data_IF_030897060088
#
_entry.id   IF_030897060088
#
_cell.length_a   1.000
_cell.length_b   1.000
_cell.length_c   1.000
_cell.angle_alpha   90.00
_cell.angle_beta   90.00
_cell.angle_gamma   90.00
#
_symmetry.space_group_name_H-M   'P 1'
#
loop_
_entity.id
_entity.type
_entity.pdbx_description
1 polymer ?
#
# COMPACT_ATOMS: atom_id res chain seq x y z
N UNK A 1 9.31 0.52 16.04
CA UNK A 1 8.29 0.38 15.20
C UNK A 1 9.37 0.55 13.90
N UNK A 2 8.69 0.01 12.73
CA UNK A 2 9.35 0.56 11.40
C UNK A 2 8.27 1.39 11.00
N UNK A 3 8.31 2.35 10.48
CA UNK A 3 7.73 3.24 10.08
C UNK A 3 7.30 3.19 8.62
N UNK A 4 6.32 2.45 8.47
CA UNK A 4 5.64 1.65 7.22
C UNK A 4 4.20 3.17 6.48
N UNK A 5 4.54 3.54 5.59
CA UNK A 5 3.33 4.23 4.52
C UNK A 5 2.68 2.86 3.83
N UNK A 6 1.29 3.87 3.47
CA UNK A 6 -0.15 3.20 3.58
C UNK A 6 -0.15 4.14 1.55
N UNK A 7 0.14 3.34 0.70
CA UNK A 7 -0.42 3.93 -0.53
C UNK A 7 -1.37 3.41 -1.15
N UNK A 8 -2.48 4.36 -1.84
CA UNK A 8 -3.27 3.83 -2.93
C UNK A 8 -3.27 4.79 -4.10
N UNK A 9 -3.71 3.98 -5.49
CA UNK A 9 -4.37 4.83 -6.27
C UNK A 9 -4.48 4.41 -7.79
N UNK A 10 -3.41 5.13 -8.90
CA UNK A 10 -3.79 4.33 -10.25
C UNK A 10 -2.52 4.19 -10.63
N UNK A 11 -2.70 2.81 -11.39
CA UNK A 11 -1.28 2.02 -11.98
C UNK A 11 -1.63 2.39 -13.65
N UNK A 12 -0.76 2.99 -14.64
CA UNK A 12 -1.33 3.23 -16.13
C UNK A 12 -0.09 3.00 -16.79
N UNK A 13 -0.44 2.06 -17.38
CA UNK A 13 0.70 1.43 -18.26
C UNK A 13 0.72 1.91 -19.49
N UNK A 14 1.43 2.41 -20.26
CA UNK A 14 1.39 2.46 -21.75
C UNK A 14 2.65 2.03 -22.77
N UNK A 15 2.31 1.14 -23.40
CA UNK A 15 2.81 0.39 -24.51
C UNK A 15 2.51 -0.08 -25.53
N UNK A 16 3.58 -0.49 -26.25
CA UNK A 16 3.01 -0.67 -28.08
C UNK A 16 1.89 -2.15 -28.20
N UNK A 17 1.78 -3.05 -27.28
CA UNK A 17 0.74 -4.28 -27.16
C UNK A 17 0.20 -4.28 -26.34
N UNK A 18 -0.96 -5.12 -26.24
CA UNK A 18 -1.39 -5.63 -24.70
C UNK A 18 -0.65 -6.84 -24.19
N UNK A 19 0.46 -7.73 -25.11
CA UNK A 19 1.46 -8.26 -24.59
C UNK A 19 2.67 -7.82 -23.90
N UNK A 20 3.31 -6.67 -24.06
CA UNK A 20 4.22 -5.99 -23.63
C UNK A 20 3.28 -5.55 -22.12
N UNK A 21 1.87 -5.14 -21.99
CA UNK A 21 1.43 -4.96 -20.80
C UNK A 21 1.28 -5.92 -19.85
N UNK A 22 1.02 -7.15 -20.51
CA UNK A 22 0.77 -8.93 -19.83
C UNK A 22 2.30 -9.03 -19.22
N UNK A 23 3.64 -8.50 -19.81
CA UNK A 23 4.73 -8.73 -19.06
C UNK A 23 5.17 -8.47 -18.23
N UNK A 24 5.05 -6.97 -18.57
CA UNK A 24 5.33 -6.08 -17.41
C UNK A 24 4.67 -6.00 -15.98
N UNK A 25 3.08 -6.91 -15.97
CA UNK A 25 2.26 -6.88 -14.78
C UNK A 25 2.46 -8.45 -14.19
N UNK A 26 3.06 -9.41 -15.19
CA UNK A 26 3.84 -10.32 -14.67
C UNK A 26 5.01 -10.34 -13.95
N UNK A 27 6.26 -9.24 -14.40
CA UNK A 27 7.53 -8.88 -13.83
C UNK A 27 6.89 -7.88 -12.56
N UNK A 28 5.93 -7.41 -12.52
CA UNK A 28 5.59 -7.01 -10.84
C UNK A 28 4.79 -7.70 -9.90
N UNK A 29 4.21 -8.84 -10.55
CA UNK A 29 4.09 -9.78 -9.44
C UNK A 29 5.28 -10.97 -8.53
N UNK A 30 6.46 -10.57 -9.92
CA UNK A 30 7.50 -11.51 -9.41
C UNK A 30 8.08 -10.65 -8.36
N UNK A 31 8.29 -8.89 -8.41
CA UNK A 31 8.40 -7.89 -8.08
C UNK A 31 7.86 -8.01 -6.37
N UNK A 32 6.49 -8.28 -6.43
CA UNK A 32 5.30 -8.44 -5.16
C UNK A 32 5.92 -9.33 -4.08
N UNK A 33 6.01 -10.72 -4.68
CA UNK A 33 6.04 -12.31 -4.30
C UNK A 33 7.62 -11.94 -3.63
N UNK A 34 8.86 -11.40 -4.19
CA UNK A 34 10.14 -11.03 -3.75
C UNK A 34 10.73 -9.60 -2.92
N UNK A 35 9.22 -8.81 -2.08
CA UNK A 35 9.87 -7.78 -1.65
C UNK A 35 9.04 -7.81 -0.18
N UNK A 36 9.36 -7.25 0.42
CA UNK A 36 9.24 -7.45 2.42
C UNK A 36 8.13 -6.04 2.00
N UNK A 37 7.93 -4.95 1.37
CA UNK A 37 7.01 -4.10 1.31
C UNK A 37 6.38 -4.36 -0.12
N UNK A 38 4.83 -4.39 -0.34
CA UNK A 38 4.55 -5.05 -1.17
C UNK A 38 3.43 -3.79 -1.91
N UNK A 39 3.50 -4.19 -3.40
CA UNK A 39 2.65 -3.06 -4.66
C UNK A 39 1.56 -4.01 -5.15
N UNK A 40 0.13 -4.23 -4.55
CA UNK A 40 -0.81 -5.13 -5.41
C UNK A 40 -1.45 -4.56 -6.42
N UNK A 41 -1.42 -5.19 -7.49
CA UNK A 41 -2.66 -4.35 -8.62
C UNK A 41 -3.73 -5.15 -8.42
N UNK A 42 -4.72 -4.46 -8.59
CA UNK A 42 -6.30 -5.16 -9.06
C UNK A 42 -6.40 -6.34 -9.51
N UNK A 43 -5.54 -6.44 -10.69
CA UNK A 43 -5.47 -7.45 -11.34
C UNK A 43 -4.13 -8.49 -11.42
N UNK A 44 -3.37 -8.34 -10.58
CA UNK A 44 -2.55 -9.13 -10.43
C UNK A 44 -2.94 -10.48 -9.99
N UNK A 45 -3.95 -10.44 -8.95
CA UNK A 45 -4.83 -11.28 -8.60
C UNK A 45 -5.55 -12.49 -9.41
N UNK A 46 -5.51 -11.78 -10.55
CA UNK A 46 -6.09 -12.67 -11.92
C UNK A 46 -5.48 -13.92 -11.98
N UNK A 47 -5.86 -15.43 -12.69
CA UNK A 47 -5.12 -16.17 -13.10
C UNK A 47 -4.46 -15.73 -14.44
N UNK A 48 -3.36 -16.25 -14.89
CA UNK A 48 -2.74 -15.64 -16.22
C UNK A 48 -3.78 -15.85 -17.35
N UNK A 49 -4.42 -16.34 -17.78
CA UNK A 49 -5.53 -16.09 -19.01
C UNK A 49 -6.89 -15.57 -18.41
N UNK A 50 -6.94 -14.89 -17.06
CA UNK A 50 -7.92 -14.05 -17.12
C UNK A 50 -7.59 -12.90 -17.01
N UNK A 51 -6.15 -12.41 -16.41
CA UNK A 51 -5.32 -11.52 -16.67
C UNK A 51 -5.66 -10.51 -17.83
N UNK A 52 -4.92 -11.70 -19.14
CA UNK A 52 -4.95 -11.65 -20.57
C UNK A 52 -6.40 -11.11 -20.78
N UNK A 53 -7.54 -11.80 -20.45
CA UNK A 53 -8.75 -11.13 -20.91
C UNK A 53 -9.03 -9.83 -20.30
N UNK A 54 -8.19 -9.87 -19.15
CA UNK A 54 -8.58 -8.20 -18.73
C UNK A 54 -8.18 -6.98 -19.26
N UNK A 55 -6.72 -7.21 -19.59
CA UNK A 55 -6.13 -6.64 -20.54
C UNK A 55 -6.61 -6.29 -21.77
N UNK A 56 -6.93 -7.08 -23.04
CA UNK A 56 -7.57 -7.40 -23.78
C UNK A 56 -8.92 -6.38 -23.51
N UNK A 57 -9.55 -6.54 -22.80
CA UNK A 57 -11.06 -5.78 -22.52
C UNK A 57 -10.94 -4.33 -21.86
N UNK A 58 -10.18 -4.15 -21.14
CA UNK A 58 -9.80 -2.77 -20.94
C UNK A 58 -8.80 -2.02 -20.99
N UNK A 59 -8.00 -2.26 -21.91
CA UNK A 59 -7.20 -1.86 -22.70
C UNK A 59 -7.68 -0.83 -24.08
N UNK A 60 -6.98 0.39 -24.10
CA UNK A 60 -7.31 1.66 -25.12
C UNK A 60 -6.29 1.54 -26.16
N UNK A 61 -6.91 1.80 -27.49
CA UNK A 61 -5.31 2.07 -28.32
C UNK A 61 -5.29 3.88 -28.33
N UNK A 62 -4.45 4.73 -27.54
CA UNK A 62 -4.31 5.94 -27.81
C UNK A 62 -4.17 6.77 -29.06
N UNK A 63 -4.02 8.19 -29.54
CA UNK A 63 -3.78 8.64 -30.62
C UNK A 63 -2.54 8.01 -31.07
N UNK A 64 -1.40 8.04 -30.74
CA UNK A 64 -0.20 7.70 -30.60
C UNK A 64 -0.11 6.69 -31.18
N UNK A 65 -1.01 5.86 -31.09
CA UNK A 65 -0.92 4.09 -31.56
C UNK A 65 -0.38 3.57 -30.13
N UNK A 66 -0.63 4.05 -29.20
CA UNK A 66 0.42 3.10 -27.76
C UNK A 66 -1.27 2.74 -27.30
N UNK A 67 -0.93 1.39 -27.05
CA UNK A 67 -2.10 1.01 -26.07
C UNK A 67 -1.91 0.91 -24.54
N UNK A 68 -2.60 1.66 -24.32
CA UNK A 68 -2.72 1.99 -22.76
C UNK A 68 -3.73 1.30 -21.76
N UNK A 69 -3.59 0.76 -20.58
CA UNK A 69 -3.74 -0.21 -19.75
C UNK A 69 -3.96 0.45 -18.42
N UNK A 70 -4.92 0.87 -17.71
CA UNK A 70 -5.14 1.25 -16.05
C UNK A 70 -5.29 0.40 -15.10
N UNK A 71 -5.46 0.19 -14.00
CA UNK A 71 -5.83 -0.30 -12.66
C UNK A 71 -5.38 0.16 -11.55
N UNK A 72 -6.39 0.27 -10.80
CA UNK A 72 -5.59 0.28 -9.21
C UNK A 72 -4.69 -0.08 -8.72
N UNK A 73 -4.04 0.14 -7.83
CA UNK A 73 -3.36 -0.56 -6.55
C UNK A 73 -3.17 0.03 -5.54
N UNK A 74 -2.68 -0.81 -4.40
CA UNK A 74 -2.84 -0.56 -3.05
C UNK A 74 -1.13 -1.07 -3.00
N UNK A 75 -0.88 -0.41 -1.40
CA UNK A 75 0.89 -0.95 -1.66
C UNK A 75 1.13 -0.61 0.25
N UNK A 76 1.94 -1.05 0.79
CA UNK A 76 2.83 -0.76 1.56
C UNK A 76 4.26 -0.43 1.34
N UNK A 77 4.70 0.73 1.87
CA UNK A 77 6.05 1.14 1.91
C UNK A 77 6.61 1.16 3.06
N UNK A 78 8.17 1.44 2.80
CA UNK A 78 9.57 1.40 3.73
C UNK A 78 9.26 3.00 4.00
N UNK A 79 8.89 3.99 4.75
CA UNK A 79 9.14 5.50 5.15
C UNK A 79 8.16 5.96 3.73
N UNK A 80 7.90 5.51 2.55
CA UNK A 80 7.49 5.94 1.28
C UNK A 80 6.82 5.07 0.37
N UNK A 81 6.35 5.21 -0.45
CA UNK A 81 5.66 3.95 -1.44
C UNK A 81 6.63 4.44 -2.69
N UNK A 82 7.69 5.26 -2.51
CA UNK A 82 9.04 5.65 -3.30
C UNK A 82 9.73 4.05 -3.81
N UNK A 83 9.96 3.90 -2.51
CA UNK A 83 10.60 2.84 -2.55
C UNK A 83 10.32 1.82 -3.10
N UNK A 84 8.64 1.41 -3.34
CA UNK A 84 8.32 0.21 -4.14
C UNK A 84 8.45 0.36 -5.17
N UNK A 85 8.36 1.50 -5.97
CA UNK A 85 8.67 2.27 -7.20
C UNK A 85 10.25 1.59 -7.80
N UNK A 86 10.96 2.38 -6.74
CA UNK A 86 12.23 2.17 -7.51
C UNK A 86 12.37 0.26 -7.13
N UNK A 87 12.05 -0.18 -6.18
CA UNK A 87 11.99 -1.93 -6.00
C UNK A 87 11.87 -2.31 -7.77
N UNK A 88 10.43 -1.92 -8.48
CA UNK A 88 9.98 -2.69 -9.29
C UNK A 88 10.80 -2.23 -9.98
N UNK A 89 11.32 -1.32 -10.36
CA UNK A 89 12.24 -0.69 -11.80
C UNK A 89 13.75 -1.59 -11.55
N UNK A 90 14.10 -1.83 -10.77
CA UNK A 90 15.44 -2.68 -10.44
C UNK A 90 14.71 -3.87 -10.88
N UNK A 91 13.70 -4.20 -10.36
CA UNK A 91 13.39 -5.91 -10.90
C UNK A 91 12.30 -5.61 -12.22
N UNK A 92 12.76 -4.94 -13.41
CA UNK A 92 12.57 -4.61 -14.81
C UNK A 92 13.80 -4.81 -15.19
N UNK A 93 14.52 -4.48 -14.61
CA UNK A 93 16.35 -4.51 -15.16
C UNK A 93 16.68 -6.49 -15.29
N UNK A 94 17.01 -7.03 -16.32
CA UNK A 94 17.72 -8.13 -16.48
C UNK A 94 18.51 -8.59 -15.37
N UNK A 95 18.39 -10.06 -14.53
CA UNK A 95 18.79 -10.51 -13.45
C UNK A 95 19.04 -11.79 -13.95
N UNK A 96 20.45 -12.17 -13.80
CA UNK A 96 21.05 -14.05 -14.19
C UNK A 96 20.33 -14.92 -13.48
N UNK A 97 19.93 -14.13 -12.16
CA UNK A 97 19.10 -14.98 -10.91
C UNK A 97 17.14 -15.34 -11.17
N UNK A 98 17.34 -14.59 -12.04
CA UNK A 98 15.81 -14.64 -12.54
C UNK A 98 15.19 -16.04 -12.53
N UNK A 99 13.88 -16.56 -12.43
CA UNK A 99 13.45 -17.13 -12.88
C UNK A 99 13.34 -17.40 -15.38
N UNK A 100 13.14 -18.28 -15.28
CA UNK A 100 12.85 -18.31 -16.99
C UNK A 100 11.99 -17.75 -17.60
N UNK A 101 11.01 -17.75 -16.83
CA UNK A 101 9.74 -17.33 -17.70
C UNK A 101 9.48 -15.56 -17.26
N UNK A 102 9.91 -15.03 -16.30
CA UNK A 102 10.69 -13.88 -16.15
C UNK A 102 11.87 -13.20 -17.23
N UNK A 103 12.51 -14.03 -16.72
CA UNK A 103 13.52 -13.63 -18.13
C UNK A 103 12.77 -13.43 -19.53
N UNK A 104 12.13 -14.30 -19.67
CA UNK A 104 11.31 -14.09 -21.22
C UNK A 104 10.30 -12.99 -20.79
N UNK A 105 9.85 -12.51 -19.58
CA UNK A 105 8.53 -11.71 -19.83
C UNK A 105 9.72 -10.07 -19.88
N UNK A 106 10.87 -10.11 -19.20
CA UNK A 106 11.61 -8.99 -19.00
C UNK A 106 12.00 -8.16 -20.76
N UNK A 107 12.53 -9.73 -21.15
CA UNK A 107 13.06 -9.64 -22.60
C UNK A 107 11.96 -9.41 -23.76
N UNK A 108 10.73 -10.04 -23.48
CA UNK A 108 9.59 -9.28 -24.16
C UNK A 108 9.28 -7.42 -23.85
N UNK A 109 9.10 -7.00 -23.18
CA UNK A 109 9.05 -6.30 -22.75
C UNK A 109 9.47 -4.60 -22.92
N UNK A 110 11.41 -5.08 -22.86
CA UNK A 110 12.31 -4.43 -23.49
C UNK A 110 12.72 -4.29 -24.62
N UNK A 111 11.95 -5.19 -25.18
CA UNK A 111 11.92 -5.13 -27.13
C UNK A 111 11.32 -3.59 -27.55
N UNK A 112 10.48 -2.78 -26.98
CA UNK A 112 9.80 -1.65 -27.16
C UNK A 112 9.67 -0.92 -26.33
N UNK A 113 9.40 0.49 -26.41
CA UNK A 113 8.80 1.47 -25.57
C UNK A 113 8.16 0.98 -24.59
N UNK A 114 8.04 1.25 -23.67
CA UNK A 114 7.19 1.51 -22.56
C UNK A 114 7.03 2.80 -21.27
N UNK A 115 5.98 2.95 -20.84
CA UNK A 115 5.63 3.99 -19.67
C UNK A 115 4.66 3.46 -18.56
N UNK A 116 5.27 2.98 -17.47
CA UNK A 116 4.66 2.74 -16.36
C UNK A 116 4.49 4.12 -15.36
N UNK A 117 3.03 4.76 -15.38
CA UNK A 117 2.58 6.16 -14.25
C UNK A 117 2.34 5.50 -12.71
N UNK A 118 2.73 5.42 -12.23
CA UNK A 118 1.41 5.77 -10.53
C UNK A 118 1.11 7.08 -9.85
N UNK A 119 -0.01 7.09 -9.98
CA UNK A 119 -0.69 8.46 -9.49
C UNK A 119 -1.07 7.75 -7.88
N UNK A 120 -0.17 8.32 -7.35
CA UNK A 120 -0.34 7.78 -6.08
C UNK A 120 -0.75 8.86 -4.87
N UNK A 121 -1.06 8.31 -3.82
CA UNK A 121 -1.87 8.98 -2.31
C UNK A 121 -1.18 8.20 -1.15
N UNK A 122 -0.26 8.64 -0.61
CA UNK A 122 0.25 8.09 0.40
C UNK A 122 0.48 8.62 1.31
N UNK A 123 0.42 7.74 2.72
CA UNK A 123 0.03 8.39 3.91
C UNK A 123 1.31 7.44 4.80
N UNK A 124 1.96 8.02 5.82
CA UNK A 124 2.83 7.20 6.67
C UNK A 124 2.28 7.94 8.20
N UNK A 125 1.87 7.22 8.94
CA UNK A 125 1.27 7.96 10.74
C UNK A 125 2.51 8.03 11.79
N UNK A 126 3.63 7.35 11.49
CA UNK A 126 5.01 7.44 12.18
C UNK A 126 5.35 8.94 12.23
N UNK A 127 5.50 9.23 10.58
CA UNK A 127 6.03 11.19 10.66
C UNK A 127 4.95 11.59 10.37
N UNK A 128 4.14 11.49 10.30
CA UNK A 128 2.43 12.54 9.98
C UNK A 128 2.40 12.80 8.54
N UNK A 129 3.30 12.21 7.72
CA UNK A 129 3.17 12.53 6.35
C UNK A 129 1.92 11.99 5.43
N UNK A 130 1.17 12.86 4.61
CA UNK A 130 0.44 13.23 3.72
C UNK A 130 0.65 13.69 2.56
N UNK A 131 0.62 12.72 1.32
CA UNK A 131 1.12 13.53 -0.17
C UNK A 131 0.41 12.56 -1.00
N UNK A 132 -0.01 14.21 -2.44
CA UNK A 132 -0.17 13.13 -3.46
C UNK A 132 0.74 13.10 -4.40
N UNK A 133 1.07 12.01 -5.35
CA UNK A 133 2.85 12.06 -6.27
C UNK A 133 2.42 11.27 -7.77
N UNK A 134 3.26 11.61 -8.43
CA UNK A 134 3.35 10.37 -9.47
C UNK A 134 4.68 10.20 -9.73
N UNK A 135 4.34 8.92 -9.79
CA UNK A 135 5.66 8.19 -10.12
C UNK A 135 5.97 7.41 -11.64
N UNK A 136 7.00 7.54 -12.20
CA UNK A 136 6.56 7.16 -13.73
C UNK A 136 8.42 6.39 -14.04
N UNK A 137 7.79 4.99 -14.48
CA UNK A 137 9.19 4.50 -15.02
C UNK A 137 8.81 4.49 -16.50
N UNK A 138 10.18 4.62 -16.88
CA UNK A 138 10.73 5.01 -18.79
C UNK A 138 10.93 4.08 -19.51
N UNK A 139 11.15 3.56 -20.15
CA UNK A 139 11.34 2.36 -20.84
C UNK A 139 12.16 2.80 -22.27
N UNK A 140 13.30 2.98 -22.98
CA UNK A 140 13.61 3.79 -24.24
C UNK A 140 14.33 2.21 -25.08
N UNK A 141 13.82 1.26 -25.94
CA UNK A 141 14.86 0.68 -26.35
C UNK A 141 15.70 0.80 -27.56
N UNK A 142 15.44 2.04 -27.72
CA UNK A 142 16.97 2.86 -28.74
C UNK A 142 18.49 2.80 -28.00
N UNK A 143 18.16 3.41 -26.47
CA UNK A 143 18.88 3.72 -25.49
C UNK A 143 19.35 2.49 -24.48
N UNK A 144 17.99 1.21 -24.37
CA UNK A 144 18.31 0.56 -23.97
C UNK A 144 18.50 0.98 -22.51
N UNK A 145 17.81 2.02 -21.49
CA UNK A 145 17.98 2.91 -20.61
C UNK A 145 16.44 2.95 -19.70
N UNK A 146 16.50 2.25 -18.38
CA UNK A 146 15.07 2.63 -17.75
C UNK A 146 15.81 4.45 -17.26
N UNK A 147 14.20 5.41 -16.77
CA UNK A 147 14.24 6.00 -15.85
C UNK A 147 13.14 5.92 -15.16
N UNK A 148 13.83 6.37 -13.85
CA UNK A 148 12.46 6.86 -12.59
C UNK A 148 12.25 8.48 -12.58
N UNK A 149 11.32 8.85 -12.36
CA UNK A 149 10.79 10.13 -11.24
C UNK A 149 9.89 9.62 -10.50
N UNK A 150 9.95 10.51 -9.33
CA UNK A 150 9.27 10.86 -8.16
C UNK A 150 9.01 12.25 -8.35
N UNK A 151 7.44 12.62 -8.09
CA UNK A 151 7.23 14.07 -8.24
C UNK A 151 6.12 14.43 -7.50
N UNK A 152 6.28 15.09 -6.15
CA UNK A 152 5.37 15.06 -4.83
C UNK A 152 4.50 16.41 -6.00
N UNK A 153 3.23 16.13 -6.32
CA UNK A 153 2.35 16.79 -6.18
C UNK A 153 1.47 17.80 -5.19
N UNK A 154 1.15 17.16 -4.75
CA UNK A 154 1.17 17.89 -2.91
C UNK A 154 0.85 17.41 -1.64
N UNK A 155 1.47 18.52 -0.91
CA UNK A 155 1.52 18.17 0.54
C UNK A 155 0.71 18.22 1.71
N UNK A 156 -0.07 17.68 2.44
CA UNK A 156 -0.32 18.12 3.52
C UNK A 156 -0.39 17.89 4.60
N UNK A 157 -0.88 18.49 5.40
CA UNK A 157 -0.87 18.46 6.76
C UNK A 157 -1.67 16.63 7.40
N UNK A 158 -0.84 16.64 8.39
CA UNK A 158 -1.53 15.29 8.97
C UNK A 158 -2.59 15.77 9.72
N UNK A 159 -4.40 15.72 9.25
CA UNK A 159 -5.15 16.16 10.21
C UNK A 159 -6.27 15.37 9.57
N UNK A 160 -7.37 15.16 10.70
CA UNK A 160 -8.58 14.38 10.04
C UNK A 160 -9.23 15.27 8.62
N UNK A 161 -9.20 16.25 8.79
CA UNK A 161 -9.70 16.92 7.47
C UNK A 161 -9.10 16.78 6.09
N UNK A 162 -7.41 16.69 6.15
CA UNK A 162 -7.07 15.85 5.46
C UNK A 162 -6.97 14.44 4.68
N UNK A 163 -6.80 14.21 5.61
CA UNK A 163 -6.86 12.68 5.63
C UNK A 163 -8.05 12.05 5.02
N UNK A 164 -9.47 12.35 5.60
CA UNK A 164 -10.87 12.50 4.69
C UNK A 164 -10.43 12.80 3.30
N UNK A 165 -10.43 14.10 3.08
CA UNK A 165 -10.29 14.84 1.44
C UNK A 165 -9.45 13.74 0.72
N UNK A 166 -8.36 13.65 1.21
CA UNK A 166 -7.53 12.59 0.42
C UNK A 166 -7.98 11.04 0.29
N UNK A 167 -8.74 10.85 1.07
CA UNK A 167 -10.00 9.76 1.25
C UNK A 167 -9.04 8.38 1.65
N UNK A 168 -8.28 9.00 2.70
CA UNK A 168 -7.57 7.22 3.19
C UNK A 168 -8.14 7.08 4.61
N UNK A 169 -9.59 7.68 4.86
CA UNK A 169 -10.06 7.48 5.90
C UNK A 169 -12.05 7.46 5.77
N UNK A 170 -12.25 7.66 6.32
CA UNK A 170 -13.90 8.24 6.52
C UNK A 170 -14.02 9.04 7.67
N UNK A 171 -15.06 9.64 7.98
CA UNK A 171 -15.41 9.73 9.55
C UNK A 171 -15.76 9.65 10.05
N UNK A 172 -15.88 7.91 10.41
CA UNK A 172 -16.36 7.06 11.33
C UNK A 172 -15.38 6.02 11.25
N UNK A 173 -14.10 6.02 10.72
CA UNK A 173 -12.46 5.34 10.78
C UNK A 173 -11.60 5.99 11.48
N UNK A 174 -11.83 7.30 12.21
CA UNK A 174 -11.15 8.44 12.66
C UNK A 174 -11.66 9.17 14.25
N UNK A 175 -11.09 8.60 15.15
CA UNK A 175 -11.47 8.51 16.80
C UNK A 175 -10.59 9.65 17.63
N UNK A 176 -11.73 10.44 17.94
CA UNK A 176 -11.20 10.98 18.97
C UNK A 176 -10.87 10.23 20.52
N UNK A 177 -9.44 10.74 20.84
CA UNK A 177 -9.28 10.25 22.21
C UNK A 177 -10.54 10.84 23.05
N UNK A 178 -10.92 11.85 23.01
CA UNK A 178 -12.14 12.24 24.30
C UNK A 178 -13.29 11.12 24.18
N UNK A 179 -13.54 11.15 22.90
CA UNK A 179 -14.94 10.17 22.63
C UNK A 179 -14.45 8.87 22.64
N UNK A 180 -13.34 8.06 22.82
CA UNK A 180 -13.21 6.75 23.12
C UNK A 180 -12.96 6.84 24.56
N UNK A 181 -12.40 7.58 25.34
CA UNK A 181 -12.52 7.49 27.17
C UNK A 181 -14.17 7.97 27.60
N UNK A 182 -14.69 9.03 27.03
CA UNK A 182 -16.18 9.47 27.01
C UNK A 182 -16.80 7.96 27.08
N UNK A 183 -16.50 7.11 25.93
CA UNK A 183 -17.75 5.75 25.54
C UNK A 183 -17.05 4.83 25.37
N UNK A 184 -15.95 4.43 26.30
CA UNK A 184 -15.10 3.77 26.70
C UNK A 184 -15.65 1.89 25.85
N UNK A 185 -16.85 1.76 26.57
CA UNK A 185 -17.56 0.39 26.49
C UNK A 185 -18.36 0.24 25.61
N UNK A 186 -18.84 1.40 24.59
CA UNK A 186 -18.93 1.66 23.03
C UNK A 186 -17.93 1.31 21.94
N UNK A 187 -16.52 1.15 22.36
CA UNK A 187 -15.76 0.95 21.57
C UNK A 187 -14.90 -0.73 21.39
N UNK A 188 -15.20 -0.92 22.99
CA UNK A 188 -14.65 -2.59 23.17
C UNK A 188 -15.21 -3.14 21.93
N UNK A 189 -16.37 -3.44 21.25
CA UNK A 189 -16.98 -4.36 20.21
C UNK A 189 -15.99 -4.40 19.15
N UNK A 190 -14.83 -2.88 18.83
CA UNK A 190 -14.43 -2.74 17.69
C UNK A 190 -13.12 -3.84 17.71
N UNK A 191 -12.39 -3.53 19.08
CA UNK A 191 -11.21 -4.12 19.63
C UNK A 191 -10.62 -5.68 19.25
N UNK A 192 -11.86 -6.24 18.74
CA UNK A 192 -11.74 -7.90 18.15
C UNK A 192 -10.92 -8.60 19.65
N UNK A 193 -11.14 -8.70 20.86
CA UNK A 193 -10.17 -9.23 21.67
C UNK A 193 -11.21 -9.65 22.93
N UNK A 194 -10.72 -10.05 23.71
CA UNK A 194 -11.51 -10.80 24.86
C UNK A 194 -12.31 -9.73 25.64
N UNK A 195 -13.31 -8.87 25.49
CA UNK A 195 -14.09 -8.44 26.15
C UNK A 195 -13.81 -7.86 27.88
N UNK A 196 -13.67 -9.16 28.52
CA UNK A 196 -13.40 -9.17 29.62
C UNK A 196 -11.97 -9.03 30.18
N UNK A 197 -10.75 -9.09 29.34
CA UNK A 197 -9.58 -8.57 29.07
C UNK A 197 -9.05 -7.05 29.41
N UNK A 198 -10.05 -6.43 28.24
CA UNK A 198 -10.22 -4.98 27.83
C UNK A 198 -11.40 -4.13 29.07
N UNK A 199 -11.92 -4.65 29.75
CA UNK A 199 -12.97 -4.25 30.79
C UNK A 199 -11.92 -4.24 32.18
N UNK A 200 -11.18 -5.51 32.11
CA UNK A 200 -10.72 -5.73 33.16
C UNK A 200 -9.41 -4.25 33.01
N UNK A 201 -8.35 -4.21 32.38
CA UNK A 201 -7.86 -3.10 31.99
C UNK A 201 -8.13 -1.75 31.76
N UNK A 202 -9.29 -1.70 31.33
CA UNK A 202 -9.84 -0.19 31.54
C UNK A 202 -9.15 0.81 31.80
N UNK A 203 -9.02 1.23 32.98
CA UNK A 203 -8.32 2.53 33.48
C UNK A 203 -6.68 2.73 33.06
N UNK A 204 -5.91 1.41 33.04
CA UNK A 204 -4.88 1.64 31.95
C UNK A 204 -4.82 1.97 31.30
N UNK A 205 -5.76 1.42 30.27
CA UNK A 205 -6.10 1.96 28.71
C UNK A 205 -6.31 3.34 28.31
N UNK A 206 -6.81 4.06 29.80
CA UNK A 206 -7.59 5.29 29.81
C UNK A 206 -6.22 6.08 29.92
N UNK A 207 -5.14 5.56 31.11
CA UNK A 207 -4.17 6.32 31.58
C UNK A 207 -3.10 6.27 30.57
N UNK A 208 -3.25 5.04 29.11
CA UNK A 208 -2.14 5.43 28.38
C UNK A 208 -3.21 6.49 26.82
N UNK A 209 -4.10 6.65 26.85
CA UNK A 209 -4.72 7.19 25.98
C UNK A 209 -4.93 9.08 26.40
N UNK A 210 -4.92 9.14 27.39
CA UNK A 210 -4.92 10.23 28.07
C UNK A 210 -3.15 10.99 27.90
N UNK A 211 -2.15 9.89 27.61
CA UNK A 211 -0.70 10.32 27.66
C UNK A 211 -0.73 10.62 25.97
N UNK A 212 -1.22 10.47 24.73
CA UNK A 212 -1.56 10.65 23.57
C UNK A 212 -1.78 12.19 23.34
N UNK A 213 -1.31 12.85 22.60
CA UNK A 213 -1.59 14.29 21.96
C UNK A 213 -2.91 14.12 21.65
N UNK A 214 -3.44 15.11 21.48
CA UNK A 214 -5.13 15.29 21.30
C UNK A 214 -5.07 15.53 20.08
N UNK A 215 -5.33 14.27 19.22
CA UNK A 215 -5.76 14.48 17.99
C UNK A 215 -6.50 13.38 17.53
N UNK A 216 -7.26 13.05 16.38
CA UNK A 216 -7.65 11.97 15.86
C UNK A 216 -7.37 10.95 15.46
N UNK A 217 -6.98 9.80 15.85
CA UNK A 217 -6.19 8.38 15.14
C UNK A 217 -7.40 7.51 14.38
N UNK A 218 -6.49 7.24 13.22
CA UNK A 218 -7.30 5.61 12.80
C UNK A 218 -7.97 4.85 14.27
N UNK A 219 -8.55 3.64 13.93
CA UNK A 219 -8.56 2.87 14.67
C UNK A 219 -7.83 1.82 15.18
N UNK A 220 -7.24 0.85 13.78
CA UNK A 220 -6.28 0.52 13.89
C UNK A 220 -4.64 0.88 14.94
N UNK A 221 -4.19 2.13 14.16
CA UNK A 221 -3.52 3.13 15.51
C UNK A 221 -3.49 3.37 16.50
N UNK A 222 -4.69 3.23 17.34
CA UNK A 222 -5.09 3.33 18.62
C UNK A 222 -4.87 2.02 19.39
N UNK A 223 -5.38 1.21 18.92
CA UNK A 223 -5.04 -0.42 18.95
C UNK A 223 -3.87 -0.92 19.01
N UNK A 224 -3.20 -0.46 17.91
CA UNK A 224 -1.31 -1.19 18.42
C UNK A 224 -0.54 -0.65 19.11
N UNK A 225 -0.87 0.91 19.61
CA UNK A 225 -0.85 1.60 20.40
C UNK A 225 -1.39 1.04 22.08
N UNK A 226 -2.31 0.47 22.23
CA UNK A 226 -2.92 0.09 23.39
C UNK A 226 -2.11 -1.51 23.62
N UNK A 227 -1.84 -2.28 22.64
CA UNK A 227 -1.23 -3.38 22.28
C UNK A 227 -0.07 -3.39 23.03
N UNK A 228 0.49 -2.47 22.32
CA UNK A 228 1.82 -2.46 22.69
C UNK A 228 2.44 -2.04 24.36
N UNK A 229 1.18 -0.82 24.74
CA UNK A 229 1.90 -0.55 26.05
C UNK A 229 1.44 -1.38 27.02
N UNK A 230 0.04 -2.58 26.86
CA UNK A 230 -0.56 -3.27 28.14
C UNK A 230 0.07 -4.87 27.42
N UNK A 231 1.52 -4.81 26.20
CA UNK A 231 1.81 -6.07 26.18
C UNK A 231 0.89 -7.36 25.92
N UNK A 232 -0.36 -6.62 25.13
CA UNK A 232 -1.72 -7.20 25.36
C UNK A 232 -1.47 -9.00 25.05
N UNK A 233 -0.44 -9.27 23.77
CA UNK A 233 0.13 -10.60 23.50
C UNK A 233 0.61 -11.45 24.44
N UNK A 234 1.23 -11.18 25.75
CA UNK A 234 1.82 -11.64 26.64
C UNK A 234 0.43 -11.95 28.12
N UNK A 235 -0.94 -11.22 27.89
CA UNK A 235 -1.74 -11.84 28.37
C UNK A 235 -2.52 -12.38 28.03
N UNK A 236 -2.71 -12.19 26.78
CA UNK A 236 -3.99 -13.46 26.36
C UNK A 236 -2.87 -14.92 26.43
N UNK A 237 -1.23 -15.03 26.24
CA UNK A 237 -0.73 -16.41 26.33
C UNK A 237 -1.08 -16.61 27.69
N UNK A 238 -0.83 -15.60 28.65
CA UNK A 238 -1.21 -15.97 30.07
C UNK A 238 -2.61 -16.77 30.38
N UNK A 239 -4.00 -16.15 29.55
CA UNK A 239 -5.05 -17.02 29.74
C UNK A 239 -4.85 -18.06 29.39
N UNK A 240 -5.08 -18.26 28.14
CA UNK A 240 -4.83 -19.40 27.52
C UNK A 240 -3.97 -20.45 28.15
N UNK A 241 -2.87 -20.14 29.02
CA UNK A 241 -2.57 -21.28 30.50
C UNK A 241 -3.00 -21.49 31.29
N UNK A 242 -3.97 -20.46 31.33
CA UNK A 242 -4.51 -20.69 32.97
C UNK A 242 -6.02 -21.52 32.85
N UNK A 243 -6.65 -21.71 31.55
CA UNK A 243 -7.60 -22.73 30.87
C UNK A 243 -7.86 -23.81 30.66
N UNK A 244 -6.20 -24.17 30.01
CA UNK A 244 -5.19 -25.32 29.66
C UNK A 244 -4.81 -26.34 31.06
#
# INVERSE_FOLDING_TARGET
MANLSNADGTITIKAKSTEAIYNLLLVQRYAESNCEYYTEIASSSLGSKELKSDIENNSFTNKDGFTVFSDSFYGIGRWSFESNVNWFMDCLEPDSSDPDDIKEAKAKAQNQYYRIEFDIKDEEPGCEMLYEAIATIEYNPETKKSNISFDTIQRYDYTRDNLIKVGFYTESELFSINDVIENFDDYTDYWGCDEELIINHKQDIIDILETLPNKDYPYNDLYEIIEYNLKLEELFDELERTYN
#
